data_IF_216140255948
#
_entry.id   IF_216140255948
#
_cell.length_a   1.000
_cell.length_b   1.000
_cell.length_c   1.000
_cell.angle_alpha   90.00
_cell.angle_beta   90.00
_cell.angle_gamma   90.00
#
_symmetry.space_group_name_H-M   'P 1'
#
loop_
_entity.id
_entity.type
_entity.pdbx_description
1 polymer ?
#
# COMPACT_ATOMS: atom_id res chain seq x y z
N UNK A 1 24.35 3.60 -6.12
CA UNK A 1 23.06 2.91 -5.92
C UNK A 1 23.41 1.08 -6.30
N UNK A 2 23.53 0.15 -5.63
CA UNK A 2 23.90 -0.75 -5.70
C UNK A 2 22.54 -1.86 -6.06
N UNK A 3 22.48 -2.29 -7.29
CA UNK A 3 22.04 -3.35 -7.67
C UNK A 3 21.93 -4.71 -7.56
N UNK A 4 21.27 -5.55 -7.10
CA UNK A 4 21.24 -6.61 -6.02
C UNK A 4 20.24 -7.87 -7.00
N UNK A 5 20.95 -9.13 -7.35
CA UNK A 5 20.22 -10.20 -7.10
C UNK A 5 19.55 -10.80 -6.37
N UNK A 6 18.68 -11.47 -6.63
CA UNK A 6 17.63 -11.82 -5.65
C UNK A 6 16.66 -13.05 -6.82
N UNK A 7 17.51 -14.12 -6.72
CA UNK A 7 17.17 -15.46 -8.03
C UNK A 7 15.71 -15.94 -7.52
N UNK A 8 15.74 -16.02 -5.86
CA UNK A 8 14.29 -16.23 -5.44
C UNK A 8 13.33 -16.26 -5.53
N UNK A 9 13.40 -14.82 -6.58
CA UNK A 9 11.99 -14.53 -6.80
C UNK A 9 12.13 -14.57 -8.10
N UNK A 10 12.78 -15.39 -9.34
CA UNK A 10 12.70 -15.82 -10.35
C UNK A 10 11.53 -16.64 -10.59
N UNK A 11 11.29 -17.54 -10.18
CA UNK A 11 9.92 -18.21 -10.10
C UNK A 11 8.09 -17.41 -9.92
N UNK A 12 8.75 -16.44 -9.39
CA UNK A 12 7.26 -15.32 -9.14
C UNK A 12 7.55 -14.59 -9.79
N UNK A 13 8.60 -14.11 -10.51
CA UNK A 13 8.64 -12.71 -12.00
C UNK A 13 7.87 -13.68 -13.17
N UNK A 14 8.10 -14.98 -13.10
CA UNK A 14 7.88 -15.62 -14.43
C UNK A 14 6.20 -16.07 -14.26
N UNK A 15 5.58 -16.58 -13.30
CA UNK A 15 4.16 -16.98 -12.77
C UNK A 15 3.33 -15.85 -12.96
N UNK A 16 4.15 -14.31 -12.54
CA UNK A 16 3.08 -13.23 -13.12
C UNK A 16 3.07 -13.19 -14.33
N UNK A 17 4.34 -13.26 -15.28
CA UNK A 17 4.39 -13.18 -16.61
C UNK A 17 4.85 -11.60 -16.71
N UNK A 18 5.66 -11.29 -15.48
CA UNK A 18 6.09 -9.68 -15.94
C UNK A 18 7.51 -9.61 -17.18
N UNK A 19 7.01 -8.48 -17.85
CA UNK A 19 7.49 -8.05 -18.83
C UNK A 19 8.84 -6.74 -19.08
N UNK A 20 8.50 -6.41 -18.11
CA UNK A 20 9.59 -4.84 -18.23
C UNK A 20 10.90 -5.46 -17.28
N UNK A 21 11.89 -4.83 -16.89
CA UNK A 21 12.80 -5.46 -16.64
C UNK A 21 12.61 -5.33 -15.25
N UNK A 22 12.83 -5.49 -14.34
CA UNK A 22 12.87 -5.52 -12.75
C UNK A 22 14.77 -4.82 -12.39
N UNK A 23 15.05 -3.93 -11.25
CA UNK A 23 15.84 -3.76 -11.04
C UNK A 23 15.37 -3.92 -9.46
N UNK A 24 16.34 -4.73 -8.81
CA UNK A 24 16.10 -4.45 -7.23
C UNK A 24 17.45 -3.48 -7.37
N UNK A 25 17.44 -2.87 -6.19
CA UNK A 25 17.97 -1.80 -5.51
C UNK A 25 17.97 -1.34 -4.08
N UNK A 26 19.27 -1.78 -3.65
CA UNK A 26 19.58 -1.97 -2.02
C UNK A 26 19.79 -0.44 -1.48
N UNK A 27 18.55 -0.51 0.01
CA UNK A 27 18.41 0.84 0.01
C UNK A 27 18.24 0.47 1.56
N UNK A 28 19.50 0.83 2.58
CA UNK A 28 19.77 0.14 3.86
C UNK A 28 19.41 1.30 4.73
N UNK A 29 18.44 2.44 4.40
CA UNK A 29 17.75 3.46 5.15
C UNK A 29 16.13 3.67 5.09
N UNK A 30 15.78 2.65 4.06
CA UNK A 30 14.18 2.36 4.06
C UNK A 30 13.81 1.35 5.43
N UNK A 31 12.63 1.21 5.79
CA UNK A 31 12.57 0.36 6.72
C UNK A 31 11.52 -0.73 6.12
N UNK A 32 10.50 -0.29 4.95
CA UNK A 32 10.16 -1.57 3.86
C UNK A 32 10.91 -1.54 2.76
N UNK A 33 10.39 -2.31 1.47
CA UNK A 33 10.28 -2.33 0.37
C UNK A 33 9.15 -1.66 -0.34
N UNK A 34 9.57 -0.93 -1.54
CA UNK A 34 8.74 -0.36 -2.58
C UNK A 34 9.35 -0.45 -3.50
N UNK A 35 8.22 0.15 -4.64
CA UNK A 35 8.21 -0.39 -6.22
C UNK A 35 7.82 0.70 -6.90
N UNK A 36 8.78 1.38 -7.57
CA UNK A 36 8.14 2.32 -8.94
C UNK A 36 8.38 1.94 -10.09
N UNK A 37 7.35 2.09 -11.03
CA UNK A 37 6.95 1.67 -12.19
C UNK A 37 7.52 3.08 -13.19
N UNK A 38 7.98 2.15 -14.16
CA UNK A 38 8.07 3.52 -15.44
C UNK A 38 7.62 2.99 -16.57
N UNK A 39 6.85 3.09 -17.28
CA UNK A 39 6.56 2.82 -18.83
C UNK A 39 7.09 3.23 -19.88
N UNK A 40 7.52 4.29 -19.76
CA UNK A 40 8.62 4.88 -20.71
C UNK A 40 9.78 4.03 -21.07
N UNK A 41 10.45 3.68 -19.87
CA UNK A 41 11.76 2.38 -19.75
C UNK A 41 11.57 0.92 -19.58
N UNK A 42 9.72 1.11 -19.73
CA UNK A 42 9.48 -0.51 -19.05
C UNK A 42 10.28 -1.16 -18.03
N UNK A 43 10.59 -0.12 -17.17
CA UNK A 43 11.26 -0.88 -15.73
C UNK A 43 10.43 -0.75 -14.26
N UNK A 44 10.53 -1.94 -13.74
CA UNK A 44 10.58 -1.59 -12.10
C UNK A 44 11.26 -1.65 -11.44
N UNK A 45 11.71 -0.61 -10.21
CA UNK A 45 12.64 -0.46 -9.60
C UNK A 45 11.73 -0.84 -8.55
N UNK A 46 12.53 -1.71 -7.40
CA UNK A 46 12.14 -2.19 -6.42
C UNK A 46 13.40 -1.98 -5.44
N UNK A 47 12.96 -0.98 -4.47
CA UNK A 47 13.97 -0.63 -3.25
C UNK A 47 14.05 -2.05 -2.60
N UNK A 48 14.85 -2.46 -2.24
CA UNK A 48 14.83 -3.32 -0.97
C UNK A 48 15.78 -3.35 0.22
N UNK A 49 15.20 -3.54 1.82
CA UNK A 49 16.23 -3.10 2.83
C UNK A 49 16.90 -3.87 2.63
N UNK A 50 17.96 -3.64 3.51
CA UNK A 50 19.68 -4.55 3.71
C UNK A 50 19.41 -6.28 4.28
N UNK A 51 18.47 -6.20 5.52
CA UNK A 51 18.05 -7.01 6.11
C UNK A 51 17.34 -8.28 4.81
N UNK A 52 16.38 -7.78 4.04
CA UNK A 52 15.63 -8.67 3.04
C UNK A 52 16.42 -9.11 1.90
N UNK A 53 18.03 -8.79 2.04
CA UNK A 53 19.51 -9.98 1.41
C UNK A 53 19.81 -11.12 2.09
N UNK A 54 19.95 -10.34 3.48
CA UNK A 54 20.45 -11.43 4.93
C UNK A 54 19.35 -12.57 5.07
N UNK A 55 17.97 -12.02 5.05
CA UNK A 55 17.00 -12.64 5.64
C UNK A 55 15.68 -13.02 4.90
N UNK A 56 16.07 -13.44 3.35
CA UNK A 56 15.24 -13.53 2.56
C UNK A 56 14.00 -14.15 2.33
N UNK A 57 13.74 -15.34 3.38
CA UNK A 57 12.23 -15.88 4.11
C UNK A 57 11.59 -15.21 5.04
N UNK A 58 12.05 -14.41 5.49
CA UNK A 58 11.33 -13.73 6.57
C UNK A 58 10.74 -12.29 5.83
N UNK A 59 10.98 -11.96 4.67
CA UNK A 59 11.21 -10.84 3.27
C UNK A 59 10.27 -11.26 2.01
N UNK A 60 10.21 -12.61 1.57
CA UNK A 60 9.76 -12.71 1.02
C UNK A 60 8.24 -12.93 0.49
N UNK A 61 7.51 -12.59 1.55
CA UNK A 61 6.19 -12.29 1.44
C UNK A 61 5.92 -10.84 0.83
N UNK A 62 6.52 -9.55 1.57
CA UNK A 62 7.02 -8.81 0.69
C UNK A 62 7.30 -8.43 -0.37
N UNK A 63 8.58 -9.11 -0.69
CA UNK A 63 9.21 -8.82 -1.98
C UNK A 63 8.16 -9.10 -2.85
N UNK A 64 7.29 -10.67 -3.21
CA UNK A 64 6.27 -11.19 -3.84
C UNK A 64 5.12 -9.96 -3.71
N UNK A 65 4.75 -9.64 -2.72
CA UNK A 65 3.94 -7.88 -2.55
C UNK A 65 3.78 -6.85 -3.75
N UNK A 66 5.77 -6.71 -3.49
CA UNK A 66 6.50 -5.62 -4.64
C UNK A 66 5.79 -5.86 -5.87
N UNK A 67 6.25 -6.99 -6.00
CA UNK A 67 6.03 -7.88 -7.32
C UNK A 67 4.55 -8.10 -8.15
N UNK A 68 3.94 -7.75 -7.21
CA UNK A 68 2.20 -7.96 -7.52
C UNK A 68 1.99 -6.54 -7.71
N UNK A 69 2.17 -5.51 -7.44
CA UNK A 69 2.30 -4.16 -7.19
C UNK A 69 3.05 -4.07 -8.96
N UNK A 70 4.18 -4.25 -9.07
CA UNK A 70 4.63 -4.71 -10.67
C UNK A 70 3.50 -4.85 -11.78
N UNK A 71 2.93 -6.08 -11.34
CA UNK A 71 2.21 -6.77 -12.09
C UNK A 71 0.51 -5.11 -12.67
N UNK A 72 0.00 -5.31 -11.53
CA UNK A 72 -0.87 -4.21 -11.47
C UNK A 72 -0.29 -3.18 -12.45
N UNK A 73 1.11 -2.51 -12.08
CA UNK A 73 1.33 -1.41 -12.78
C UNK A 73 1.62 -1.80 -14.74
N UNK A 74 2.32 -2.84 -14.98
CA UNK A 74 1.55 -3.59 -16.23
C UNK A 74 1.10 -3.51 -16.94
N UNK A 75 0.16 -4.28 -16.25
CA UNK A 75 -1.14 -4.69 -16.79
C UNK A 75 -2.52 -3.79 -17.01
N UNK A 76 -1.84 -2.53 -16.24
CA UNK A 76 -3.23 -1.38 -16.11
C UNK A 76 -2.74 -0.21 -16.28
N UNK A 77 -1.63 0.71 -15.30
CA UNK A 77 -0.91 1.35 -15.08
C UNK A 77 -0.06 1.86 -14.06
N UNK A 78 1.57 2.28 -13.95
CA UNK A 78 2.27 1.89 -13.58
C UNK A 78 1.79 3.42 -12.07
N UNK A 79 0.94 3.90 -11.69
CA UNK A 79 -0.10 4.42 -10.78
C UNK A 79 -0.58 3.55 -9.88
N UNK A 80 -0.67 2.16 -9.71
CA UNK A 80 -0.63 0.98 -9.10
C UNK A 80 0.58 0.48 -8.44
N UNK A 81 1.61 1.12 -8.63
CA UNK A 81 2.84 0.94 -7.95
C UNK A 81 3.32 1.88 -6.95
N UNK A 82 3.14 3.03 -7.50
CA UNK A 82 3.34 4.41 -6.28
C UNK A 82 2.61 5.65 -6.92
N UNK A 83 2.96 6.50 -5.91
CA UNK A 83 1.89 8.06 -6.09
C UNK A 83 2.90 8.74 -7.12
N UNK A 84 2.34 8.99 -8.12
CA UNK A 84 3.30 9.73 -8.99
C UNK A 84 2.53 11.10 -9.24
N UNK A 85 3.40 12.38 -9.61
CA UNK A 85 2.69 13.63 -9.18
C UNK A 85 2.98 14.53 -10.34
N UNK A 86 2.19 15.52 -10.79
CA UNK A 86 2.46 16.39 -12.43
C UNK A 86 4.02 17.07 -11.65
N UNK A 87 4.56 17.11 -13.44
CA UNK A 87 6.17 17.56 -12.83
C UNK A 87 6.34 18.84 -12.50
N UNK A 88 4.96 19.89 -12.55
CA UNK A 88 4.77 21.47 -11.68
C UNK A 88 5.19 21.24 -10.95
N UNK A 89 4.22 20.23 -9.59
CA UNK A 89 4.45 20.47 -7.99
C UNK A 89 5.90 20.16 -7.60
N UNK A 90 6.58 19.90 -8.69
CA UNK A 90 8.10 19.66 -7.98
C UNK A 90 8.78 20.95 -8.11
N UNK A 91 7.91 21.96 -8.53
CA UNK A 91 8.64 23.96 -8.87
C UNK A 91 7.87 24.28 -8.00
N UNK A 92 7.13 24.09 -6.80
CA UNK A 92 6.65 24.68 -5.98
C UNK A 92 7.45 25.03 -5.07
N UNK A 93 7.26 26.50 -4.17
CA UNK A 93 7.81 27.29 -3.67
C UNK A 93 7.27 27.45 -2.34
N UNK A 94 7.80 27.77 -1.36
CA UNK A 94 7.28 28.77 -0.25
C UNK A 94 6.06 27.50 0.80
N UNK A 95 5.12 28.09 0.94
CA UNK A 95 3.73 27.88 1.69
C UNK A 95 3.30 26.72 0.47
N UNK A 96 2.73 26.74 -0.70
CA UNK A 96 2.86 25.60 -1.76
C UNK A 96 2.94 24.52 -1.60
N UNK A 97 4.70 24.51 -1.20
CA UNK A 97 5.48 23.28 -1.35
C UNK A 97 4.79 22.92 0.24
N UNK A 98 4.91 23.38 1.02
CA UNK A 98 4.45 23.21 2.48
C UNK A 98 3.21 22.29 2.04
N UNK A 99 2.14 23.14 1.34
CA UNK A 99 0.42 22.63 1.06
C UNK A 99 0.49 20.97 0.71
N UNK A 100 1.11 21.09 -0.37
CA UNK A 100 1.46 19.92 -1.13
C UNK A 100 2.25 19.02 -0.20
N UNK A 101 3.32 19.03 0.40
CA UNK A 101 3.55 18.01 0.93
C UNK A 101 2.50 17.26 2.03
N UNK A 102 1.90 18.06 2.97
CA UNK A 102 1.09 17.29 3.79
C UNK A 102 -0.45 16.85 2.81
N UNK A 103 -0.93 17.69 1.66
CA UNK A 103 -1.60 16.71 0.65
C UNK A 103 -0.92 15.75 0.18
N UNK A 104 -0.15 15.37 0.02
CA UNK A 104 0.87 14.08 -0.69
C UNK A 104 0.76 12.84 0.27
N UNK A 105 0.85 13.50 1.54
CA UNK A 105 1.09 12.61 2.71
C UNK A 105 -0.26 11.79 3.29
N UNK A 106 -1.50 12.82 2.98
CA UNK A 106 -2.76 12.85 3.02
C UNK A 106 -2.86 11.44 1.64
N UNK A 107 -3.08 11.85 0.90
CA UNK A 107 -3.01 10.71 -0.58
C UNK A 107 -2.14 9.38 -0.22
N UNK A 108 -1.01 9.74 0.18
CA UNK A 108 -0.21 8.63 0.74
C UNK A 108 -1.20 7.41 1.66
N UNK A 109 -2.10 7.96 2.81
CA UNK A 109 -2.71 6.92 3.40
C UNK A 109 -3.58 6.70 2.99
N UNK A 110 -4.74 7.61 1.88
CA UNK A 110 -6.12 6.84 1.37
C UNK A 110 -5.74 5.81 0.12
N UNK A 111 -3.90 6.04 -0.31
CA UNK A 111 -3.96 5.28 -1.46
C UNK A 111 -3.91 3.79 -0.81
N UNK A 112 -3.22 3.54 0.39
CA UNK A 112 -2.73 2.47 0.89
C UNK A 112 -4.01 1.13 0.64
N UNK A 113 -5.23 1.52 0.25
CA UNK A 113 -6.23 0.48 -0.24
C UNK A 113 -6.16 -0.26 -1.02
N UNK A 114 -4.77 0.24 -2.30
CA UNK A 114 -4.10 -0.65 -3.35
C UNK A 114 -3.72 -1.82 -2.96
N UNK A 115 -3.33 -1.91 -1.83
CA UNK A 115 -2.72 -3.36 -1.03
C UNK A 115 -3.81 -4.46 -1.35
N UNK A 116 -4.99 -3.85 -1.26
CA UNK A 116 -6.23 -5.05 -0.60
C UNK A 116 -6.30 -5.96 -2.20
N UNK A 117 -5.84 -5.19 -3.38
CA UNK A 117 -5.77 -5.85 -5.47
C UNK A 117 -4.55 -6.54 -5.08
N UNK A 118 -3.31 -6.11 -4.46
CA UNK A 118 -1.95 -6.83 -5.09
C UNK A 118 -2.13 -7.87 -3.91
N UNK A 119 -3.07 -7.56 -2.48
CA UNK A 119 -3.56 -9.25 -2.16
C UNK A 119 -4.68 -10.12 -2.78
N UNK A 120 -5.50 -9.67 -3.23
CA UNK A 120 -6.26 -10.42 -4.21
C UNK A 120 -5.06 -11.10 -5.10
N UNK A 121 -4.60 -10.29 -5.94
CA UNK A 121 -3.47 -11.05 -7.16
C UNK A 121 -2.72 -12.02 -6.22
N UNK A 122 -2.09 -11.55 -5.24
CA UNK A 122 -0.91 -12.58 -4.03
C UNK A 122 -2.02 -13.72 -4.02
N UNK A 123 -2.55 -13.65 -3.22
CA UNK A 123 -4.24 -14.96 -2.88
C UNK A 123 -4.27 -15.57 -4.32
N UNK A 124 -4.50 -14.88 -4.97
CA UNK A 124 -4.71 -15.86 -5.84
C UNK A 124 -4.40 -17.04 -6.87
N UNK A 125 -2.89 -16.27 -6.81
CA UNK A 125 -1.81 -17.27 -7.50
C UNK A 125 -0.64 -18.07 -6.17
N UNK A 126 -1.04 -17.36 -4.62
CA UNK A 126 0.18 -17.80 -4.07
C UNK A 126 -0.98 -18.06 -2.30
N UNK A 127 -2.12 -18.70 -2.41
CA UNK A 127 -2.46 -18.39 -1.07
C UNK A 127 -2.06 -18.59 0.30
N UNK A 128 -0.73 -19.56 0.10
CA UNK A 128 -0.37 -19.87 1.49
C UNK A 128 0.62 -18.73 2.02
N UNK A 129 1.24 -18.24 0.98
CA UNK A 129 1.82 -16.41 1.26
C UNK A 129 1.19 -15.40 1.48
N UNK A 130 0.17 -15.36 1.21
CA UNK A 130 -0.81 -14.41 2.01
C UNK A 130 -1.35 -14.80 3.20
N UNK A 131 -1.39 -16.45 3.17
CA UNK A 131 -1.75 -16.70 5.08
C UNK A 131 -0.76 -16.81 5.66
N UNK A 132 0.41 -17.11 5.54
CA UNK A 132 1.52 -16.77 6.14
C UNK A 132 1.58 -15.14 6.14
N UNK A 133 1.63 -14.14 5.65
CA UNK A 133 1.72 -13.17 6.27
C UNK A 133 0.70 -12.60 6.92
N UNK A 134 -0.39 -12.79 7.08
CA UNK A 134 -1.65 -12.86 7.74
C UNK A 134 -1.55 -13.11 8.84
N UNK A 135 -0.68 -14.58 9.37
CA UNK A 135 -0.86 -15.50 10.22
C UNK A 135 0.56 -14.14 11.33
N UNK A 136 1.47 -14.20 10.44
CA UNK A 136 2.60 -12.70 11.03
C UNK A 136 2.31 -11.69 11.23
N UNK A 137 1.20 -10.89 10.49
CA UNK A 137 0.79 -9.38 11.39
C UNK A 137 0.06 -9.94 12.44
N UNK A 138 -0.95 -10.83 12.69
CA UNK A 138 -1.80 -11.08 13.43
C UNK A 138 -0.61 -11.45 15.03
N UNK A 139 0.30 -11.85 14.72
CA UNK A 139 1.35 -12.34 15.95
C UNK A 139 1.52 -10.79 16.38
N UNK A 140 2.01 -10.07 15.23
CA UNK A 140 2.90 -8.43 15.86
C UNK A 140 1.41 -8.18 16.36
N UNK A 141 0.43 -7.87 16.19
CA UNK A 141 -0.94 -7.19 17.13
C UNK A 141 -1.05 -7.80 18.13
N UNK A 142 -1.33 -9.03 18.27
CA UNK A 142 -1.34 -9.61 19.40
C UNK A 142 -0.43 -9.89 20.72
N UNK A 143 0.64 -9.40 20.07
CA UNK A 143 2.20 -8.40 20.92
C UNK A 143 1.75 -7.60 21.31
N UNK A 144 1.71 -6.52 20.55
CA UNK A 144 0.78 -5.28 21.02
C UNK A 144 -0.01 -5.34 22.60
N UNK A 145 -0.74 -6.53 22.55
CA UNK A 145 -1.48 -6.63 23.34
C UNK A 145 -1.47 -6.57 24.60
N UNK A 146 -0.07 -6.83 25.07
CA UNK A 146 0.53 -7.45 26.34
C UNK A 146 0.45 -6.27 27.39
N UNK A 147 -0.20 -6.20 28.32
CA UNK A 147 -0.65 -5.05 29.29
C UNK A 147 0.92 -4.08 29.60
N UNK A 148 1.82 -4.91 29.71
CA UNK A 148 3.24 -4.99 30.46
C UNK A 148 3.93 -3.28 29.44
N UNK A 149 3.30 -3.50 28.30
CA UNK A 149 4.07 -2.34 27.38
C UNK A 149 2.54 -1.02 26.30
N UNK A 150 1.89 -1.21 27.05
CA UNK A 150 0.50 -0.44 27.33
C UNK A 150 0.62 0.79 27.02
N UNK A 151 1.19 1.68 27.46
CA UNK A 151 1.24 2.94 27.77
C UNK A 151 2.24 3.88 26.38
N UNK A 152 3.22 3.27 25.81
CA UNK A 152 3.62 3.39 25.22
C UNK A 152 3.56 2.79 23.90
N UNK A 153 2.94 1.60 23.35
CA UNK A 153 2.16 0.92 22.20
C UNK A 153 1.06 1.52 22.02
N UNK A 154 0.52 2.48 22.96
CA UNK A 154 -1.00 3.31 22.75
C UNK A 154 -0.92 4.03 21.63
N UNK A 155 0.47 4.92 21.54
CA UNK A 155 0.83 5.94 20.66
C UNK A 155 1.24 5.73 19.68
N UNK A 156 1.80 4.31 19.51
CA UNK A 156 2.21 3.71 18.20
C UNK A 156 1.18 3.11 17.65
N UNK A 157 0.40 2.30 18.02
CA UNK A 157 -0.87 1.82 17.89
C UNK A 157 -1.87 3.23 17.06
N UNK A 158 -1.91 4.25 17.76
CA UNK A 158 -2.68 5.43 16.95
C UNK A 158 -2.56 6.52 16.50
N UNK A 159 -1.08 5.86 15.31
CA UNK A 159 -0.95 6.27 14.50
C UNK A 159 -2.00 5.97 12.99
N UNK A 160 -1.61 7.16 12.25
CA UNK A 160 -2.59 6.65 10.88
C UNK A 160 -2.30 5.69 10.11
N UNK A 161 -1.09 4.89 9.81
CA UNK A 161 -0.20 4.02 9.60
C UNK A 161 -0.96 2.72 9.92
N UNK A 162 -0.96 2.89 11.64
CA UNK A 162 -0.89 1.39 12.25
C UNK A 162 -2.46 1.02 11.85
N UNK A 163 -3.18 2.41 12.07
CA UNK A 163 -4.54 2.02 11.90
C UNK A 163 -5.79 1.90 10.82
N UNK A 164 -5.04 2.31 9.81
CA UNK A 164 -4.89 2.38 8.22
C UNK A 164 -4.56 0.32 8.13
N UNK A 165 -2.95 -0.56 8.92
CA UNK A 165 -2.82 -1.50 8.44
C UNK A 165 -3.90 -2.50 9.47
N UNK A 166 -4.46 -1.69 10.58
CA UNK A 166 -5.44 -2.93 11.11
C UNK A 166 -6.43 -3.16 10.28
N UNK A 167 -6.96 -1.84 9.79
CA UNK A 167 -8.15 -1.68 8.63
C UNK A 167 -8.19 -2.94 7.64
N UNK A 168 -6.92 -2.55 6.64
CA UNK A 168 -6.43 -3.63 5.80
C UNK A 168 -6.52 -5.13 6.13
N UNK A 169 -6.02 -5.33 7.20
CA UNK A 169 -5.77 -6.28 8.27
C UNK A 169 -7.54 -7.11 8.17
N UNK A 170 -8.35 -6.78 8.60
CA UNK A 170 -9.08 -7.14 8.59
C UNK A 170 -10.00 -7.37 7.69
N UNK A 171 -10.24 -6.44 6.69
CA UNK A 171 -10.53 -5.83 5.56
C UNK A 171 -10.18 -7.36 4.95
N UNK A 172 -9.13 -7.90 4.74
CA UNK A 172 -8.46 -9.00 3.74
C UNK A 172 -9.07 -9.97 4.78
N UNK A 173 -8.84 -10.23 5.89
CA UNK A 173 -9.98 -11.58 7.03
C UNK A 173 -11.09 -11.30 6.24
N UNK A 174 -11.59 -10.70 5.85
CA UNK A 174 -13.04 -10.52 5.85
C UNK A 174 -13.49 -10.76 4.22
N UNK A 175 -13.00 -10.29 3.25
CA UNK A 175 -12.59 -10.69 2.06
C UNK A 175 -12.39 -12.46 1.56
N UNK A 176 -11.30 -12.97 2.07
CA UNK A 176 -10.61 -14.11 1.90
C UNK A 176 -10.97 -15.18 3.18
N UNK A 177 -11.95 -15.24 4.13
CA UNK A 177 -12.36 -16.00 5.36
C UNK A 177 -11.24 -16.89 6.05
N UNK A 178 -10.69 -16.14 6.02
CA UNK A 178 -9.21 -16.91 7.24
C UNK A 178 -9.74 -16.91 8.68
N UNK A 179 -9.17 -17.52 9.70
CA UNK A 179 -9.85 -17.69 10.90
C UNK A 179 -9.41 -16.32 11.79
N UNK A 180 -10.46 -16.07 12.53
CA UNK A 180 -10.59 -14.72 12.95
C UNK A 180 -9.14 -14.79 13.75
N UNK A 181 -9.09 -13.81 14.54
CA UNK A 181 -7.95 -13.73 15.18
C UNK A 181 -8.93 -12.54 16.40
N UNK A 182 -8.88 -13.28 17.80
CA UNK A 182 -8.98 -12.36 18.30
C UNK A 182 -8.49 -10.94 18.86
N UNK A 183 -8.69 -9.80 18.51
CA UNK A 183 -8.18 -8.54 18.49
C UNK A 183 -8.96 -7.90 19.61
N UNK A 184 -9.92 -8.30 20.28
CA UNK A 184 -10.80 -7.77 21.78
C UNK A 184 -10.06 -6.76 22.58
N UNK A 185 -8.65 -7.51 22.98
CA UNK A 185 -7.85 -7.07 23.55
C UNK A 185 -7.11 -5.64 23.04
N UNK A 186 -6.85 -5.16 22.02
CA UNK A 186 -6.19 -4.44 21.20
C UNK A 186 -7.46 -3.42 20.94
N UNK A 187 -8.48 -3.48 21.01
CA UNK A 187 -9.73 -2.81 20.77
C UNK A 187 -9.98 -2.33 21.86
N UNK A 188 -10.27 -2.60 23.43
CA UNK A 188 -10.66 -2.67 24.72
C UNK A 188 -10.04 -0.81 24.95
N UNK A 189 -8.64 -0.93 24.12
CA UNK A 189 -7.78 0.56 24.26
C UNK A 189 -7.85 1.50 23.75
N UNK A 190 -8.27 1.14 22.23
CA UNK A 190 -8.31 2.52 21.20
C UNK A 190 -9.72 2.95 21.39
N UNK A 191 -9.46 4.78 20.69
CA UNK A 191 -10.80 5.34 21.58
C UNK A 191 -11.74 5.12 20.59
N UNK A 192 -13.06 5.61 20.66
CA UNK A 192 -14.30 5.41 20.19
C UNK A 192 -14.35 5.57 18.60
N UNK A 193 -13.94 6.87 18.70
CA UNK A 193 -13.41 7.50 17.29
C UNK A 193 -12.43 6.01 16.36
N UNK A 194 -11.45 5.82 16.56
CA UNK A 194 -10.23 5.10 16.34
C UNK A 194 -11.35 3.62 15.84
N UNK A 195 -12.05 3.26 16.23
CA UNK A 195 -13.14 2.16 16.31
C UNK A 195 -13.85 2.32 15.36
N UNK A 196 -15.08 3.21 15.43
CA UNK A 196 -15.58 3.41 13.92
C UNK A 196 -14.73 3.65 13.03
N UNK A 197 -13.99 4.59 13.03
CA UNK A 197 -12.49 4.70 11.80
C UNK A 197 -12.19 3.32 11.00
N UNK A 198 -12.05 2.34 12.39
CA UNK A 198 -11.59 1.13 11.55
C UNK A 198 -12.71 0.20 10.84
N UNK A 199 -13.40 0.13 11.32
CA UNK A 199 -14.90 -0.23 11.43
C UNK A 199 -15.37 0.02 9.64
N UNK A 200 -15.80 1.35 9.65
CA UNK A 200 -15.60 1.86 8.37
C UNK A 200 -15.42 1.93 7.26
N UNK A 201 -13.45 1.30 7.46
CA UNK A 201 -12.59 1.31 6.37
C UNK A 201 -12.68 -0.13 6.23
N UNK A 202 -12.73 -1.03 7.67
CA UNK A 202 -13.09 -2.20 6.87
C UNK A 202 -14.16 -2.92 6.18
N UNK A 203 -15.48 -2.22 6.35
CA UNK A 203 -16.83 -2.28 5.47
C UNK A 203 -16.76 -1.96 4.13
N UNK A 204 -15.40 -0.55 4.27
CA UNK A 204 -15.02 -0.18 2.77
C UNK A 204 -13.92 -1.10 2.04
N UNK A 205 -12.97 -1.44 2.39
CA UNK A 205 -12.07 -2.24 1.97
C UNK A 205 -12.45 -3.68 1.43
N UNK A 206 -13.05 -3.81 2.36
CA UNK A 206 -13.82 -5.21 2.39
C UNK A 206 -14.81 -5.42 0.95
N UNK A 207 -15.34 -4.39 0.64
CA UNK A 207 -16.15 -4.37 -0.16
C UNK A 207 -15.53 -3.93 -2.06
N UNK A 208 -14.63 -3.40 -1.47
CA UNK A 208 -13.74 -3.23 -3.15
C UNK A 208 -13.79 -4.32 -4.37
N UNK A 209 -14.66 -3.64 -5.43
CA UNK A 209 -14.45 -4.57 -6.44
C UNK A 209 -12.82 -5.21 -6.94
N UNK A 210 -13.29 -6.46 -7.26
CA UNK A 210 -11.95 -7.00 -7.95
C UNK A 210 -11.64 -6.64 -9.40
N UNK A 211 -10.49 -5.65 -9.99
CA UNK A 211 -9.95 -5.36 -10.52
C UNK A 211 -9.82 -6.41 -11.94
N UNK A 212 -10.13 -5.85 -13.45
CA UNK A 212 -10.76 -6.54 -14.48
C UNK A 212 -9.67 -6.83 -15.52
N UNK A 213 -8.52 -5.48 -14.74
CA UNK A 213 -7.12 -5.84 -15.81
C UNK A 213 -7.72 -5.40 -17.28
N UNK A 214 -8.56 -4.18 -17.01
CA UNK A 214 -9.14 -3.25 -18.46
C UNK A 214 -8.67 -2.04 -17.25
N UNK A 215 -8.04 -1.24 -18.29
CA UNK A 215 -7.22 0.38 -17.82
C UNK A 215 -8.54 1.16 -17.36
N UNK A 216 -8.83 1.33 -18.35
CA UNK A 216 -10.18 2.16 -18.16
C UNK A 216 -11.05 2.28 -17.11
N UNK A 217 -11.43 1.28 -16.84
CA UNK A 217 -12.06 0.68 -16.02
C UNK A 217 -11.71 0.56 -14.51
N UNK A 218 -10.46 -0.03 -14.07
CA UNK A 218 -9.39 -0.21 -13.30
C UNK A 218 -9.17 0.92 -12.73
N UNK A 219 -8.94 2.20 -13.40
CA UNK A 219 -8.55 3.20 -12.90
C UNK A 219 -9.25 3.97 -12.40
N UNK A 220 -10.48 4.05 -13.17
CA UNK A 220 -11.98 4.92 -12.59
C UNK A 220 -12.38 4.23 -11.10
N UNK A 221 -12.04 2.67 -10.83
CA UNK A 221 -12.06 2.24 -9.82
C UNK A 221 -11.27 2.68 -8.78
N UNK A 222 -10.43 2.89 -9.03
CA UNK A 222 -9.10 3.22 -8.37
C UNK A 222 -9.43 4.84 -7.88
N UNK A 223 -9.52 5.92 -8.77
CA UNK A 223 -9.92 7.34 -8.20
C UNK A 223 -10.83 7.05 -7.37
N UNK A 224 -12.37 6.63 -7.61
CA UNK A 224 -13.26 6.78 -6.95
C UNK A 224 -13.17 6.21 -5.38
N UNK A 225 -12.40 5.32 -5.56
CA UNK A 225 -12.15 4.81 -4.41
C UNK A 225 -11.15 5.71 -3.02
N UNK A 226 -9.78 5.72 -3.99
CA UNK A 226 -8.77 6.58 -3.08
C UNK A 226 -9.48 7.54 -2.76
N UNK A 227 -10.82 8.33 -3.73
CA UNK A 227 -11.39 9.98 -3.29
C UNK A 227 -12.66 9.42 -2.12
N UNK A 228 -13.09 8.38 -2.16
CA UNK A 228 -14.07 7.80 -1.19
C UNK A 228 -12.86 7.53 0.55
N UNK A 229 -11.93 6.64 0.31
CA UNK A 229 -10.95 6.29 1.49
C UNK A 229 -10.45 8.21 1.98
N UNK A 230 -10.04 8.85 1.16
CA UNK A 230 -10.00 10.23 1.65
C UNK A 230 -10.69 10.71 2.26
N UNK A 231 -12.05 10.74 2.05
CA UNK A 231 -13.79 11.24 2.76
C UNK A 231 -13.75 10.27 3.78
N UNK A 232 -13.38 9.21 4.02
CA UNK A 232 -13.57 8.26 5.18
C UNK A 232 -12.74 8.71 6.99
N UNK A 233 -11.51 8.88 6.02
CA UNK A 233 -9.83 9.53 6.94
C UNK A 233 -10.39 10.70 7.30
N UNK A 234 -11.34 11.96 6.41
CA UNK A 234 -11.63 12.79 7.03
C UNK A 234 -10.41 14.59 5.98
N UNK A 235 -9.73 13.64 5.16
CA UNK A 235 -9.10 14.57 4.27
C UNK A 235 -9.85 15.35 3.80
N UNK A 236 -8.75 16.69 3.73
CA UNK A 236 -9.72 17.82 3.09
C UNK A 236 -9.03 17.88 1.23
N UNK A 237 -8.75 16.87 1.08
CA UNK A 237 -8.16 16.89 -0.41
C UNK A 237 -9.45 15.89 -1.30
N UNK A 238 -9.58 16.06 -2.55
CA UNK A 238 -10.38 15.75 -3.73
C UNK A 238 -8.96 15.06 -4.81
N UNK A 239 -8.78 14.26 -4.99
CA UNK A 239 -7.37 13.85 -5.73
C UNK A 239 -8.13 13.56 -7.10
N UNK A 240 -7.15 13.62 -7.96
CA UNK A 240 -7.60 13.00 -9.23
C UNK A 240 -7.11 12.66 -10.14
N UNK A 241 -7.10 11.94 -11.19
CA UNK A 241 -6.23 10.86 -12.00
C UNK A 241 -5.49 11.71 -13.06
N UNK A 242 -4.61 11.91 -13.54
CA UNK A 242 -5.09 12.92 -14.90
C UNK A 242 -3.43 12.48 -15.55
N UNK A 243 -3.55 12.43 -17.00
CA UNK A 243 -2.97 11.91 -17.99
C UNK A 243 -1.61 13.34 -17.89
N UNK A 244 -0.64 12.19 -17.88
CA UNK A 244 1.04 13.11 -18.02
C UNK A 244 2.16 12.20 -18.62
N UNK A 245 2.15 12.96 -19.57
CA UNK A 245 3.59 12.27 -20.86
C UNK A 245 3.34 10.42 -20.97
N UNK A 246 1.93 10.52 -20.89
CA UNK A 246 1.47 8.54 -21.69
C UNK A 246 1.12 7.60 -20.21
N UNK A 247 1.49 8.38 -18.83
CA UNK A 247 1.17 7.86 -17.61
C UNK A 247 0.06 8.47 -16.81
N UNK A 248 -0.78 7.96 -15.50
CA UNK A 248 -1.61 8.50 -14.80
C UNK A 248 -0.55 8.76 -13.68
N UNK A 249 -1.18 10.09 -13.54
CA UNK A 249 -0.72 10.86 -12.21
C UNK A 249 -1.56 11.71 -11.27
N UNK A 250 -1.43 11.55 -10.01
CA UNK A 250 -2.24 12.35 -9.31
C UNK A 250 -2.18 13.99 -8.96
N UNK A 251 -3.24 14.38 -9.29
CA UNK A 251 -3.99 15.79 -9.12
C UNK A 251 -4.39 16.05 -7.72
N UNK A 252 -3.95 16.92 -6.88
CA UNK A 252 -4.20 17.19 -6.02
C UNK A 252 -5.13 18.69 -5.97
N UNK A 253 -6.01 19.94 -5.98
CA UNK A 253 -6.57 20.82 -6.71
C UNK A 253 -6.67 21.81 -5.69
N UNK A 254 -6.73 21.04 -4.17
CA UNK A 254 -7.11 21.78 -2.86
C UNK A 254 -5.24 22.82 -2.69
N UNK A 255 -4.28 22.45 -2.89
CA UNK A 255 -3.16 22.63 -3.01
C UNK A 255 -2.78 24.35 -3.01
N UNK A 256 -3.74 24.75 -3.89
CA UNK A 256 -3.78 25.99 -3.88
C UNK A 256 -4.91 27.10 -3.09
N UNK A 257 -5.35 26.69 -2.43
CA UNK A 257 -6.51 26.92 -1.48
C UNK A 257 -6.15 27.10 -0.43
N UNK A 258 -5.19 26.46 0.40
CA UNK A 258 -4.82 26.02 1.54
C UNK A 258 -3.33 27.56 1.58
#
# INVERSE_FOLDING_TARGET
MKIVEIPELVPFVEKLGLKWSILYILAPKETTCRVVSDAETQTHKIWVHDEAISHKELFLCDLVHELCHCKLAEAIDPIFSALSFPKRYGRLKGKLAKNFKLASHMLYLAFSLVDIWVDDLRHSLWPELTLKDYESYSKALLFFTKEEFWPEIKRFIETPENLLGIALYLADNKRRNFSPVNLDPLFKHLSKENKILIERLVDFYSSLPYLSYRAERDLEILEKSVKKAAKLLGFPISPRLVKEEGQMVWEIPEIEKW
#
